data_IF_775265922905
#
_entry.id   IF_775265922905
#
_cell.length_a   1.000
_cell.length_b   1.000
_cell.length_c   1.000
_cell.angle_alpha   90.00
_cell.angle_beta   90.00
_cell.angle_gamma   90.00
#
_symmetry.space_group_name_H-M   'P 1'
#
loop_
_entity.id
_entity.type
_entity.pdbx_description
1 polymer ?
#
# COMPACT_ATOMS: atom_id res chain seq x y z
N UNK A 1 7.12 12.33 -7.53
CA UNK A 1 7.46 10.85 -8.27
C UNK A 1 6.16 10.16 -7.71
N UNK A 2 5.29 8.85 -8.31
CA UNK A 2 4.37 8.48 -7.79
C UNK A 2 4.98 6.95 -7.91
N UNK A 3 4.45 5.94 -7.47
CA UNK A 3 4.98 4.12 -7.55
C UNK A 3 3.54 3.79 -8.12
N UNK A 4 3.85 3.41 -9.12
CA UNK A 4 2.85 2.33 -9.57
C UNK A 4 2.90 0.99 -8.97
N UNK A 5 1.88 0.74 -8.43
CA UNK A 5 1.23 -0.39 -7.67
C UNK A 5 0.09 -1.08 -8.32
N UNK A 6 -0.08 -2.40 -8.32
CA UNK A 6 -1.12 -3.00 -7.95
C UNK A 6 -1.68 -3.31 -6.75
N UNK A 7 -3.29 -3.93 -6.99
CA UNK A 7 -3.95 -3.88 -6.22
C UNK A 7 -4.02 -5.53 -5.78
N UNK A 8 -3.76 -6.03 -4.83
CA UNK A 8 -3.40 -7.32 -4.70
C UNK A 8 -4.61 -7.98 -3.79
N UNK A 9 -5.08 -6.80 -2.63
CA UNK A 9 -6.07 -7.37 -1.99
C UNK A 9 -6.69 -6.11 -1.31
N UNK A 10 -8.38 -6.64 -1.04
CA UNK A 10 -8.54 -5.76 -0.31
C UNK A 10 -9.76 -6.09 0.95
N UNK A 11 -9.52 -5.88 2.04
CA UNK A 11 -10.26 -6.12 3.03
C UNK A 11 -10.62 -5.67 4.23
N UNK A 12 -12.63 -5.28 3.80
CA UNK A 12 -13.24 -4.70 4.99
C UNK A 12 -12.23 -5.18 6.97
N UNK A 13 -11.81 -4.15 7.43
CA UNK A 13 -11.63 -4.34 9.15
C UNK A 13 -12.41 -3.64 9.90
N UNK A 14 -13.38 -2.43 9.73
CA UNK A 14 -14.74 -2.12 9.86
C UNK A 14 -15.44 -0.93 8.97
N UNK A 15 -16.53 -0.47 9.45
CA UNK A 15 -17.84 0.16 8.23
C UNK A 15 -17.03 0.80 7.41
N UNK A 16 -15.85 1.67 8.48
CA UNK A 16 -14.69 3.11 7.60
C UNK A 16 -13.22 2.62 7.16
N UNK A 17 -13.46 1.75 7.79
CA UNK A 17 -11.63 0.78 7.53
C UNK A 17 -11.10 -0.04 6.97
N UNK A 18 -10.64 0.32 6.27
CA UNK A 18 -10.12 -0.80 4.81
C UNK A 18 -8.44 -1.04 5.16
N UNK A 19 -8.50 -2.23 4.56
CA UNK A 19 -6.94 -3.08 4.69
C UNK A 19 -6.39 -3.14 3.16
N UNK A 20 -5.82 -2.29 2.61
CA UNK A 20 -4.86 -2.64 1.27
C UNK A 20 -4.16 -3.45 1.07
N UNK A 21 -3.51 -4.25 0.35
CA UNK A 21 -2.43 -4.63 0.13
C UNK A 21 -1.90 -4.50 -1.27
N UNK A 22 -1.04 -3.64 -1.59
CA UNK A 22 -0.55 -3.08 -2.85
C UNK A 22 0.96 -4.09 -3.21
N UNK A 23 0.86 -4.47 -3.94
CA UNK A 23 2.41 -4.83 -4.91
C UNK A 23 2.91 -4.15 -5.68
N UNK A 24 3.97 -3.30 -5.93
CA UNK A 24 4.54 -2.24 -6.53
C UNK A 24 5.31 -3.08 -7.64
N UNK A 25 5.14 -2.07 -8.57
CA UNK A 25 6.16 -2.85 -10.09
C UNK A 25 7.99 -3.19 -10.04
N UNK A 26 8.23 -2.44 -9.29
CA UNK A 26 9.54 -2.45 -8.96
C UNK A 26 10.31 -2.40 -7.29
N UNK A 27 10.91 -3.54 -6.91
CA UNK A 27 11.37 -2.92 -5.60
C UNK A 27 11.61 -1.86 -5.13
N UNK A 28 11.23 -1.15 -4.13
CA UNK A 28 11.12 -0.24 -2.80
C UNK A 28 11.72 -0.58 -1.75
N UNK A 29 12.94 0.75 -1.73
CA UNK A 29 14.00 0.38 -0.20
C UNK A 29 13.22 1.07 0.52
N UNK A 30 12.98 0.70 1.80
CA UNK A 30 11.96 1.52 2.93
C UNK A 30 12.72 1.10 4.12
N UNK A 31 12.44 1.47 5.37
CA UNK A 31 13.34 1.48 6.57
C UNK A 31 11.61 1.50 7.47
N UNK A 32 11.26 0.73 8.44
CA UNK A 32 9.97 0.71 9.19
C UNK A 32 9.71 2.05 9.93
N UNK A 33 8.71 2.37 10.02
CA UNK A 33 8.16 3.90 10.28
C UNK A 33 7.92 4.66 9.67
N UNK A 34 8.77 4.72 8.24
CA UNK A 34 8.19 4.98 7.02
C UNK A 34 7.01 5.27 6.88
N UNK A 35 5.96 6.54 5.55
CA UNK A 35 5.61 6.39 5.19
C UNK A 35 5.24 6.89 3.90
N UNK A 36 4.13 6.43 2.73
CA UNK A 36 4.39 7.04 1.31
C UNK A 36 2.81 7.91 1.40
N UNK A 37 3.44 8.83 0.62
CA UNK A 37 2.30 10.07 0.49
C UNK A 37 1.06 9.33 -0.68
N UNK A 38 0.38 9.41 -0.48
CA UNK A 38 -0.90 9.07 -1.45
C UNK A 38 -1.09 10.42 -2.27
#
# INVERSE_FOLDING_TARGET
>A
MSIQCEVKSVTPLACNTYRILLTPSQPVAFKAGQYLLA
#
